data_IF_215956203361
#
_entry.id   IF_215956203361
#
_cell.length_a   1.000
_cell.length_b   1.000
_cell.length_c   1.000
_cell.angle_alpha   90.00
_cell.angle_beta   90.00
_cell.angle_gamma   90.00
#
_symmetry.space_group_name_H-M   'P 1'
#
loop_
_entity.id
_entity.type
_entity.pdbx_description
1 polymer ?
#
# COMPACT_ATOMS: atom_id res chain seq x y z
N UNK A 1 19.37 2.07 24.60
CA UNK A 1 19.17 3.85 23.99
C UNK A 1 19.97 5.00 24.70
N UNK A 2 19.53 4.92 25.86
CA UNK A 2 20.58 6.21 26.89
C UNK A 2 22.41 6.17 26.31
N UNK A 3 22.85 5.47 26.64
CA UNK A 3 24.42 4.94 26.71
C UNK A 3 24.60 5.38 24.92
N UNK A 4 23.75 5.12 24.39
CA UNK A 4 24.43 5.23 22.62
C UNK A 4 24.24 6.90 21.99
N UNK A 5 22.81 7.05 23.09
CA UNK A 5 22.54 8.20 22.54
C UNK A 5 23.81 9.58 23.42
N UNK A 6 24.10 9.42 24.95
CA UNK A 6 25.48 9.32 25.21
C UNK A 6 26.52 9.58 24.74
N UNK A 7 27.30 9.15 24.12
CA UNK A 7 28.14 8.54 23.28
C UNK A 7 28.54 9.11 22.50
N UNK A 8 27.28 9.21 21.05
CA UNK A 8 27.33 10.00 20.32
C UNK A 8 27.22 11.34 20.54
N UNK A 9 26.61 12.01 21.72
CA UNK A 9 27.03 13.54 21.98
C UNK A 9 28.01 13.86 22.85
N UNK A 10 28.68 12.85 23.25
CA UNK A 10 30.11 13.18 23.84
C UNK A 10 31.14 13.29 22.49
N UNK A 11 30.90 12.50 21.27
CA UNK A 11 32.17 12.50 20.13
C UNK A 11 31.70 13.74 19.57
N UNK A 12 30.18 13.93 19.11
CA UNK A 12 29.78 15.07 17.96
C UNK A 12 29.97 16.11 18.76
N UNK A 13 29.89 16.29 19.83
CA UNK A 13 29.46 17.53 20.79
C UNK A 13 28.05 18.75 20.13
N UNK A 14 27.54 17.43 19.61
CA UNK A 14 26.17 18.10 19.58
C UNK A 14 24.87 17.22 20.04
N UNK A 15 23.85 17.56 19.98
CA UNK A 15 22.76 16.76 20.79
C UNK A 15 21.63 17.00 19.82
N UNK A 16 20.82 15.79 20.21
CA UNK A 16 20.11 15.23 18.63
C UNK A 16 21.03 15.01 17.78
N UNK A 17 22.22 14.15 17.29
CA UNK A 17 22.52 13.87 16.22
C UNK A 17 21.96 11.93 15.99
N UNK A 18 21.64 11.67 17.08
CA UNK A 18 21.25 9.95 17.05
C UNK A 18 19.58 9.83 17.17
N UNK A 19 19.28 9.57 16.21
CA UNK A 19 17.13 8.92 16.41
C UNK A 19 17.66 7.45 16.50
N UNK A 20 17.33 6.74 17.34
CA UNK A 20 16.88 5.38 17.93
C UNK A 20 15.49 4.96 17.39
N UNK A 21 15.45 4.21 16.78
CA UNK A 21 14.14 3.35 16.97
C UNK A 21 14.12 1.66 17.37
N UNK A 22 13.42 1.45 17.74
CA UNK A 22 13.56 -0.12 18.27
C UNK A 22 12.46 -0.73 17.73
N UNK A 23 12.94 -1.95 17.00
CA UNK A 23 11.94 -3.05 16.63
C UNK A 23 12.04 -4.10 17.44
N UNK A 24 10.45 -5.03 17.18
CA UNK A 24 10.29 -6.22 18.02
C UNK A 24 10.69 -7.31 16.85
N UNK A 25 10.75 -8.52 17.64
CA UNK A 25 10.88 -9.76 17.11
C UNK A 25 9.81 -10.03 16.21
N UNK A 26 10.18 -10.84 15.01
CA UNK A 26 9.75 -11.37 14.43
C UNK A 26 9.24 -13.04 14.59
N UNK A 27 8.49 -13.15 14.73
CA UNK A 27 8.20 -14.73 14.78
C UNK A 27 7.65 -15.44 13.45
N UNK A 28 8.55 -16.49 12.97
CA UNK A 28 8.37 -17.14 11.69
C UNK A 28 7.62 -18.01 11.58
N UNK A 29 5.99 -18.46 11.28
CA UNK A 29 5.78 -19.32 10.95
C UNK A 29 5.29 -20.29 9.98
N UNK A 30 4.99 -21.20 10.07
CA UNK A 30 4.35 -22.23 8.73
C UNK A 30 3.27 -22.84 9.25
N UNK A 31 2.30 -22.23 8.36
CA UNK A 31 0.70 -23.11 8.66
C UNK A 31 0.21 -23.51 10.33
N UNK A 32 0.47 -21.45 10.97
CA UNK A 32 0.69 -21.47 12.27
C UNK A 32 1.35 -22.29 13.05
N UNK A 33 2.42 -22.75 13.31
CA UNK A 33 3.38 -23.64 13.86
C UNK A 33 4.89 -23.04 13.80
N UNK A 34 5.57 -22.32 14.65
CA UNK A 34 6.65 -21.91 14.77
C UNK A 34 7.45 -22.62 14.28
N UNK A 35 8.45 -21.66 13.10
CA UNK A 35 9.37 -22.28 12.28
C UNK A 35 10.40 -22.73 13.85
N UNK A 36 11.20 -23.57 13.88
CA UNK A 36 12.45 -23.89 14.96
C UNK A 36 13.69 -23.50 14.16
N UNK A 37 14.57 -22.41 14.60
CA UNK A 37 15.63 -22.40 14.50
C UNK A 37 16.81 -22.17 15.31
N UNK A 38 17.80 -23.34 14.84
CA UNK A 38 18.79 -23.57 15.66
C UNK A 38 20.40 -23.11 14.94
N UNK A 39 21.15 -22.25 15.33
CA UNK A 39 22.22 -21.81 14.75
C UNK A 39 23.38 -22.80 15.43
N UNK A 40 22.99 -23.73 16.04
CA UNK A 40 23.99 -24.95 16.25
C UNK A 40 23.41 -26.19 15.61
N UNK A 41 22.82 -26.47 15.43
CA UNK A 41 22.06 -26.86 14.42
C UNK A 41 21.86 -27.47 12.65
N UNK A 42 22.31 -25.99 12.26
CA UNK A 42 22.43 -25.42 11.00
C UNK A 42 20.93 -25.21 10.37
N UNK A 43 19.87 -25.09 11.19
CA UNK A 43 18.24 -25.00 10.81
C UNK A 43 18.48 -23.57 10.94
N UNK A 44 19.05 -22.38 10.44
CA UNK A 44 19.20 -21.44 10.82
C UNK A 44 18.15 -20.39 8.95
N UNK A 45 16.88 -19.48 9.51
CA UNK A 45 16.48 -19.26 8.38
C UNK A 45 17.14 -17.70 7.69
N UNK A 46 17.38 -17.41 7.20
CA UNK A 46 17.99 -15.76 6.74
C UNK A 46 17.05 -15.21 5.71
N UNK A 47 17.09 -13.86 5.83
CA UNK A 47 16.03 -13.05 5.69
C UNK A 47 15.96 -13.59 3.72
N UNK A 48 17.07 -13.76 3.22
CA UNK A 48 17.18 -14.36 1.61
C UNK A 48 16.52 -15.56 1.70
N UNK A 49 16.59 -16.77 2.45
CA UNK A 49 15.72 -17.62 2.43
C UNK A 49 14.06 -17.27 2.29
N UNK A 50 13.57 -16.38 3.12
CA UNK A 50 12.55 -15.66 3.04
C UNK A 50 12.19 -14.53 1.91
N UNK A 51 12.70 -14.25 1.31
CA UNK A 51 12.72 -13.48 0.18
C UNK A 51 12.43 -14.45 -1.27
N UNK A 52 13.41 -15.43 -0.90
CA UNK A 52 13.35 -16.62 -1.95
C UNK A 52 11.96 -16.97 -2.21
N UNK A 53 11.20 -17.13 -0.91
CA UNK A 53 10.07 -18.35 -0.66
C UNK A 53 8.79 -17.39 -1.19
N UNK A 54 8.59 -16.22 -0.45
CA UNK A 54 7.36 -15.39 -0.39
C UNK A 54 7.50 -14.44 -1.50
N UNK A 55 8.47 -13.96 -2.39
CA UNK A 55 9.23 -12.64 -2.87
C UNK A 55 9.53 -11.65 -1.78
N UNK A 56 9.98 -10.58 -2.52
CA UNK A 56 10.46 -9.21 -1.65
C UNK A 56 9.27 -8.40 -1.33
N UNK A 57 8.45 -8.03 -2.87
CA UNK A 57 7.37 -7.62 -2.34
C UNK A 57 6.59 -7.66 -1.01
N UNK A 58 6.25 -8.98 -1.30
CA UNK A 58 5.13 -9.41 -0.42
C UNK A 58 5.65 -9.41 1.34
N UNK A 59 7.28 -10.20 1.05
CA UNK A 59 8.04 -9.72 2.28
C UNK A 59 7.90 -8.07 2.95
N UNK A 60 8.59 -7.40 2.46
CA UNK A 60 8.48 -6.09 2.82
C UNK A 60 7.03 -5.24 2.97
N UNK A 61 6.11 -5.43 2.20
CA UNK A 61 4.97 -4.72 2.64
C UNK A 61 4.43 -5.63 4.11
N UNK A 62 4.35 -6.74 4.39
CA UNK A 62 3.57 -7.49 5.48
C UNK A 62 4.82 -6.80 6.51
N UNK A 63 6.08 -6.71 6.17
CA UNK A 63 6.62 -6.27 7.80
C UNK A 63 6.28 -4.51 8.15
N UNK A 64 5.89 -4.13 6.79
CA UNK A 64 5.76 -2.97 7.12
C UNK A 64 4.35 -2.70 7.52
N UNK A 65 3.35 -3.87 7.84
CA UNK A 65 2.02 -3.65 8.11
C UNK A 65 2.30 -3.70 9.69
N UNK A 66 2.94 -3.31 10.48
CA UNK A 66 3.13 -3.17 11.99
C UNK A 66 3.98 -2.49 12.07
N UNK A 67 3.47 -1.85 13.40
CA UNK A 67 4.36 -0.82 13.68
C UNK A 67 5.98 -1.20 14.83
N UNK A 68 6.90 -0.56 14.19
CA UNK A 68 7.70 -1.30 15.15
C UNK A 68 8.22 -1.95 16.41
N UNK A 69 7.37 -1.12 17.56
CA UNK A 69 7.04 -1.75 18.75
C UNK A 69 6.32 -2.74 18.82
N UNK A 70 5.74 -3.27 18.04
CA UNK A 70 4.86 -4.37 17.90
C UNK A 70 5.34 -5.70 17.30
N UNK A 71 5.15 -6.65 17.66
CA UNK A 71 5.23 -8.48 17.79
C UNK A 71 4.67 -8.31 16.39
N UNK A 72 5.27 -9.37 15.25
CA UNK A 72 5.16 -9.70 14.09
C UNK A 72 5.11 -11.15 13.97
N UNK A 73 3.84 -11.84 13.42
CA UNK A 73 3.58 -13.46 12.90
C UNK A 73 3.98 -13.48 12.13
N UNK A 74 5.08 -13.96 10.67
CA UNK A 74 4.95 -14.28 9.81
C UNK A 74 4.73 -15.14 9.55
N UNK A 75 3.47 -15.99 8.62
CA UNK A 75 3.57 -17.07 8.47
C UNK A 75 3.30 -17.25 7.03
N UNK A 76 4.65 -17.95 6.82
CA UNK A 76 4.81 -18.76 5.32
C UNK A 76 3.47 -18.60 4.28
N UNK A 77 2.38 -19.70 5.17
CA UNK A 77 1.19 -20.45 4.30
C UNK A 77 0.25 -19.05 3.95
N UNK A 78 -0.13 -18.03 4.79
CA UNK A 78 -0.85 -17.20 4.68
C UNK A 78 -0.06 -16.02 3.88
N UNK A 79 0.95 -15.53 3.94
CA UNK A 79 1.44 -14.44 3.28
C UNK A 79 1.46 -14.03 1.68
N UNK A 80 2.04 -15.77 1.49
CA UNK A 80 2.21 -16.71 -0.12
C UNK A 80 0.50 -16.52 -0.81
N UNK A 81 -0.63 -16.22 0.32
CA UNK A 81 -1.72 -16.99 -0.57
C UNK A 81 -2.39 -15.68 -1.61
N UNK A 82 -3.28 -16.01 -2.42
CA UNK A 82 -3.17 -14.74 -3.31
C UNK A 82 -4.93 -15.13 -3.38
N UNK A 83 -5.16 -14.37 -1.82
CA UNK A 83 -6.79 -14.25 -1.22
C UNK A 83 -6.86 -12.76 -1.40
N UNK A 84 -7.97 -12.28 -1.15
CA UNK A 84 -8.54 -10.85 -0.44
C UNK A 84 -7.79 -10.58 0.39
N UNK A 85 -7.84 -11.60 1.32
CA UNK A 85 -7.70 -11.59 2.94
C UNK A 85 -5.74 -11.36 3.01
N UNK A 86 -4.82 -11.06 1.72
CA UNK A 86 -3.51 -11.08 1.86
C UNK A 86 -3.36 -9.37 1.52
N UNK A 87 -3.17 -8.62 2.35
CA UNK A 87 -3.33 -7.17 1.66
C UNK A 87 -2.25 -7.00 0.95
N UNK A 88 -1.25 -7.25 0.73
CA UNK A 88 -0.28 -7.63 -0.54
C UNK A 88 -1.28 -7.06 -1.59
N UNK A 89 -1.72 -9.11 -1.88
CA UNK A 89 -2.26 -8.95 -2.95
C UNK A 89 -3.40 -8.20 -3.72
N UNK A 90 -4.23 -7.79 -2.13
CA UNK A 90 -5.19 -6.86 -2.44
C UNK A 90 -5.23 -5.29 -3.25
N UNK A 91 -3.84 -4.94 -2.51
CA UNK A 91 -3.25 -3.14 -3.08
C UNK A 91 -2.87 -3.91 -4.66
N UNK A 92 -1.92 -4.53 -5.01
CA UNK A 92 -1.78 -4.83 -6.47
C UNK A 92 -2.59 -5.22 -7.08
N UNK A 93 -4.13 -6.00 -6.69
CA UNK A 93 -5.01 -5.99 -7.70
C UNK A 93 -5.89 -4.95 -8.00
N UNK A 94 -5.65 -4.11 -7.05
CA UNK A 94 -6.56 -2.86 -7.24
C UNK A 94 -5.97 -1.72 -8.12
N UNK A 95 -4.64 -2.09 -8.51
CA UNK A 95 -3.51 -1.09 -9.27
C UNK A 95 -3.98 -2.05 -10.75
N UNK A 96 -3.93 -3.59 -10.60
CA UNK A 96 -4.20 -4.03 -12.08
C UNK A 96 -5.25 -3.40 -12.25
N UNK A 97 -6.58 -3.61 -11.80
CA UNK A 97 -8.14 -2.96 -12.36
C UNK A 97 -7.90 -1.64 -12.72
N UNK A 98 -7.38 -0.76 -12.16
CA UNK A 98 -6.60 0.68 -12.55
C UNK A 98 -6.55 0.26 -13.76
N UNK A 99 -5.28 -0.51 -14.31
CA UNK A 99 -4.36 -0.39 -15.05
C UNK A 99 -5.11 -0.82 -16.52
N UNK A 100 -5.88 -2.07 -16.24
CA UNK A 100 -6.51 -2.55 -16.89
C UNK A 100 -8.03 -1.54 -17.65
N UNK A 101 -8.70 -0.73 -16.54
CA UNK A 101 -9.19 0.54 -17.14
C UNK A 101 -8.66 1.47 -18.25
N UNK A 102 -7.49 1.73 -17.64
CA UNK A 102 -6.63 3.00 -18.28
C UNK A 102 -6.15 2.46 -20.18
N UNK A 103 -6.06 0.88 -19.96
CA UNK A 103 -5.65 0.23 -21.46
C UNK A 103 -6.81 0.16 -22.38
N UNK A 104 -7.51 0.42 -22.11
CA UNK A 104 -8.94 -0.08 -23.17
C UNK A 104 -8.88 1.03 -24.41
N UNK A 105 -8.76 0.52 -25.31
CA UNK A 105 -8.49 1.55 -26.28
C UNK A 105 -9.50 2.44 -27.07
N UNK A 106 -10.58 2.14 -26.51
CA UNK A 106 -11.94 3.02 -26.76
C UNK A 106 -11.70 4.21 -25.92
N UNK A 107 -11.05 4.10 -25.11
CA UNK A 107 -10.13 5.95 -24.44
C UNK A 107 -8.88 6.44 -24.45
N UNK A 108 -7.96 6.27 -25.47
CA UNK A 108 -7.91 6.69 -25.42
C UNK A 108 -7.09 8.05 -26.60
N UNK A 109 -8.73 8.17 -27.59
CA UNK A 109 -9.22 9.28 -28.06
C UNK A 109 -10.10 10.22 -26.91
N UNK A 110 -10.47 9.89 -25.72
CA UNK A 110 -11.01 10.41 -24.87
C UNK A 110 -10.06 11.54 -24.09
N UNK A 111 -9.47 11.05 -23.46
CA UNK A 111 -7.95 11.55 -22.74
C UNK A 111 -7.19 12.53 -22.75
N UNK A 112 -7.77 12.70 -24.61
CA UNK A 112 -6.57 14.10 -25.15
C UNK A 112 -7.68 15.19 -24.99
N UNK A 113 -9.06 15.02 -24.87
CA UNK A 113 -9.93 16.09 -25.33
C UNK A 113 -10.30 16.92 -24.08
N UNK A 114 -8.98 17.27 -23.41
CA UNK A 114 -9.15 18.45 -22.65
C UNK A 114 -9.01 18.14 -20.97
N UNK A 115 -9.17 19.52 -20.39
CA UNK A 115 -9.12 19.39 -18.93
C UNK A 115 -10.57 18.70 -18.36
N UNK A 116 -9.83 17.84 -17.53
CA UNK A 116 -11.56 16.92 -16.94
C UNK A 116 -12.17 17.86 -16.09
N UNK A 117 -13.50 18.06 -15.85
CA UNK A 117 -14.65 18.59 -15.14
C UNK A 117 -14.73 17.40 -13.88
N UNK A 118 -14.02 17.51 -12.81
CA UNK A 118 -13.83 17.04 -11.69
C UNK A 118 -14.88 17.13 -10.75
N UNK A 119 -15.61 18.37 -11.10
CA UNK A 119 -17.34 18.70 -10.40
C UNK A 119 -18.56 17.56 -10.97
N UNK A 120 -18.05 16.88 -12.00
CA UNK A 120 -19.34 15.71 -12.17
C UNK A 120 -18.96 14.69 -11.02
N UNK A 121 -18.08 14.48 -10.66
CA UNK A 121 -17.57 13.64 -9.62
C UNK A 121 -18.37 13.85 -8.26
N UNK A 122 -19.69 13.70 -8.26
CA UNK A 122 -20.80 14.07 -7.09
C UNK A 122 -21.07 12.17 -6.49
N UNK A 123 -20.84 11.34 -7.00
CA UNK A 123 -21.32 9.51 -6.29
C UNK A 123 -20.46 10.02 -4.53
N UNK A 124 -20.97 9.72 -3.98
CA UNK A 124 -20.58 9.04 -2.66
C UNK A 124 -18.93 8.11 -2.31
N UNK A 125 -19.14 7.20 -3.22
CA UNK A 125 -17.89 6.75 -3.42
C UNK A 125 -16.88 6.95 -4.29
N UNK A 126 -16.91 8.18 -5.33
CA UNK A 126 -16.11 8.80 -5.83
C UNK A 126 -15.34 9.58 -4.67
N UNK A 127 -16.61 10.85 -4.63
CA UNK A 127 -16.20 11.65 -3.26
C UNK A 127 -15.03 11.01 -2.31
N UNK A 128 -15.50 9.79 -1.77
CA UNK A 128 -15.21 9.13 -0.65
C UNK A 128 -13.38 8.69 -1.55
N UNK A 129 -13.67 8.49 -2.51
CA UNK A 129 -11.79 8.13 -3.10
C UNK A 129 -11.26 9.50 -3.49
N UNK A 130 -11.81 10.85 -3.76
CA UNK A 130 -10.75 11.91 -3.44
C UNK A 130 -10.52 12.18 -2.43
N UNK A 131 -11.41 11.87 -1.57
CA UNK A 131 -10.83 12.93 -0.09
C UNK A 131 -9.76 11.71 0.85
N UNK A 132 -9.69 10.55 -0.09
CA UNK A 132 -8.53 9.23 0.27
C UNK A 132 -7.22 10.18 -0.30
N UNK A 133 -7.51 9.92 -1.46
CA UNK A 133 -6.52 10.61 -2.47
C UNK A 133 -6.04 12.29 -1.99
N UNK A 134 -6.43 12.84 -1.39
CA UNK A 134 -6.08 14.26 -1.28
C UNK A 134 -5.34 14.09 0.08
N UNK A 135 -5.45 13.16 0.74
CA UNK A 135 -4.92 12.85 2.08
C UNK A 135 -3.64 12.20 1.94
N UNK A 136 -3.00 12.08 0.62
CA UNK A 136 -1.84 10.96 0.46
C UNK A 136 -0.50 11.88 0.88
N UNK A 137 -0.33 13.57 0.28
CA UNK A 137 1.02 14.27 0.68
C UNK A 137 1.03 14.36 2.38
N UNK A 138 -0.10 14.30 3.45
CA UNK A 138 -0.14 14.27 4.54
C UNK A 138 0.10 13.22 5.34
N UNK A 139 0.24 12.19 4.68
CA UNK A 139 0.21 10.68 5.04
C UNK A 139 1.67 10.54 5.39
N UNK A 140 1.99 10.45 3.60
CA UNK A 140 3.68 10.32 3.63
C UNK A 140 4.70 11.68 4.43
N UNK A 141 4.04 12.51 4.58
CA UNK A 141 4.45 13.58 5.30
C UNK A 141 4.92 13.30 6.87
N UNK A 142 3.51 12.60 7.05
CA UNK A 142 3.67 11.97 8.90
C UNK A 142 4.73 10.75 8.85
N UNK A 143 4.06 9.79 8.18
CA UNK A 143 5.14 8.61 8.17
C UNK A 143 6.78 8.90 8.31
N UNK A 144 7.12 9.61 7.38
CA UNK A 144 8.54 10.23 7.56
C UNK A 144 8.89 11.06 8.89
N UNK A 145 8.28 11.99 9.48
CA UNK A 145 8.40 12.51 10.28
C UNK A 145 8.18 11.64 11.69
N UNK A 146 7.57 10.79 11.69
CA UNK A 146 7.35 10.08 12.79
C UNK A 146 8.34 8.58 12.83
N UNK A 147 8.79 8.22 11.48
CA UNK A 147 9.47 7.06 10.91
C UNK A 147 8.60 5.61 11.74
N UNK A 148 7.37 6.00 10.87
CA UNK A 148 6.31 5.18 11.13
C UNK A 148 5.51 4.74 9.40
N UNK A 149 6.37 3.82 8.58
CA UNK A 149 6.58 3.15 7.42
C UNK A 149 5.30 2.57 7.35
N UNK A 150 4.64 2.27 8.56
CA UNK A 150 3.03 1.35 8.07
C UNK A 150 2.21 2.45 8.18
N UNK A 151 1.86 3.60 8.27
CA UNK A 151 1.06 4.54 8.06
C UNK A 151 0.64 4.38 6.16
N UNK A 152 2.06 4.41 5.67
CA UNK A 152 1.63 4.35 4.38
C UNK A 152 1.27 2.73 3.67
N UNK A 153 1.41 1.55 4.25
CA UNK A 153 0.41 0.72 4.33
C UNK A 153 -0.56 0.32 4.56
N UNK A 154 -1.12 1.01 5.40
CA UNK A 154 -2.42 0.77 5.33
C UNK A 154 -3.23 1.96 4.57
N UNK A 155 -2.77 3.14 4.88
CA UNK A 155 -3.12 3.81 3.44
C UNK A 155 -3.29 3.18 2.69
N UNK A 156 -2.59 2.63 1.99
CA UNK A 156 -2.73 1.82 1.04
C UNK A 156 -3.50 0.43 0.83
N UNK A 157 -4.10 0.01 1.63
CA UNK A 157 -4.70 -1.19 1.70
C UNK A 157 -6.37 -0.38 1.56
N UNK A 158 -6.16 1.54 2.41
CA UNK A 158 -7.84 2.26 2.12
C UNK A 158 -8.55 2.00 0.80
N UNK A 159 -7.20 2.71 0.57
CA UNK A 159 -7.17 3.58 -0.81
C UNK A 159 -7.73 2.53 -1.44
N UNK A 160 -7.09 0.84 -1.88
CA UNK A 160 -7.65 -0.10 -2.31
C UNK A 160 -9.07 -0.67 -2.02
N UNK A 161 -8.91 -0.75 -0.73
CA UNK A 161 -10.75 -0.97 -0.38
C UNK A 161 -11.96 0.19 -1.08
N UNK A 162 -11.35 1.52 -0.72
CA UNK A 162 -12.85 2.47 -1.13
C UNK A 162 -12.61 2.01 -3.34
N UNK A 163 -11.36 1.58 -3.12
CA UNK A 163 -10.99 1.86 -5.40
C UNK A 163 -12.23 0.50 -5.40
N UNK A 164 -11.77 -0.91 -4.66
CA UNK A 164 -12.76 -1.79 -5.03
C UNK A 164 -13.87 -1.76 -4.63
N UNK A 165 -14.61 -0.57 -3.76
CA UNK A 165 -15.62 -0.31 -3.34
C UNK A 165 -16.60 0.21 -4.70
N UNK A 166 -15.81 1.27 -5.25
CA UNK A 166 -16.56 2.06 -6.50
C UNK A 166 -16.80 0.97 -7.60
N UNK A 167 -15.43 0.35 -8.14
CA UNK A 167 -15.95 -0.40 -8.72
C UNK A 167 -16.68 -1.79 -8.85
N UNK A 168 -17.18 -2.41 -7.73
CA UNK A 168 -18.38 -3.39 -7.52
C UNK A 168 -19.42 -3.09 -7.44
N UNK A 169 -19.69 -0.85 -6.53
CA UNK A 169 -20.82 -0.35 -7.38
C UNK A 169 -21.03 -0.01 -8.88
N UNK A 170 -20.60 0.31 -9.52
CA UNK A 170 -20.52 0.03 -11.19
C UNK A 170 -20.85 -1.45 -11.63
N UNK A 171 -20.55 -2.48 -10.73
CA UNK A 171 -21.12 -3.67 -11.23
C UNK A 171 -22.31 -3.83 -11.16
N UNK A 172 -23.01 -3.26 -10.08
CA UNK A 172 -24.04 -3.22 -9.53
C UNK A 172 -25.28 -2.62 -9.91
N UNK A 173 -24.83 -1.16 -10.22
CA UNK A 173 -25.17 0.00 -11.21
C UNK A 173 -24.76 0.41 -12.66
N UNK A 174 -25.39 -0.02 -13.58
CA UNK A 174 -24.35 0.63 -14.29
C UNK A 174 -23.76 2.03 -14.56
N UNK A 175 -24.67 3.01 -13.77
CA UNK A 175 -24.48 4.26 -13.86
C UNK A 175 -23.21 4.79 -13.22
N UNK A 176 -22.68 3.80 -12.23
CA UNK A 176 -21.52 3.78 -11.49
C UNK A 176 -20.39 3.40 -12.17
N UNK A 177 -20.54 2.68 -13.32
CA UNK A 177 -19.32 2.38 -14.23
C UNK A 177 -18.29 3.35 -14.53
N UNK A 178 -17.31 3.55 -14.75
CA UNK A 178 -15.67 3.90 -15.12
C UNK A 178 -15.97 4.86 -16.92
N UNK A 179 -16.75 3.83 -17.75
CA UNK A 179 -16.78 4.39 -18.94
C UNK A 179 -18.67 3.97 -19.18
N UNK A 180 -18.62 5.06 -19.81
CA UNK A 180 -20.15 5.50 -19.79
C UNK A 180 -20.87 5.98 -21.38
N UNK A 181 -20.62 4.83 -22.12
CA UNK A 181 -21.13 5.73 -23.74
C UNK A 181 -22.13 6.47 -23.71
N UNK A 182 -23.00 7.18 -23.31
CA UNK A 182 -23.96 7.84 -22.75
C UNK A 182 -23.66 9.40 -21.98
N UNK A 183 -22.35 9.78 -22.13
CA UNK A 183 -21.75 10.10 -21.22
C UNK A 183 -19.73 10.60 -20.88
N UNK A 184 -19.81 10.99 -21.57
CA UNK A 184 -17.83 11.38 -22.44
C UNK A 184 -17.56 12.12 -21.27
N UNK A 185 -17.98 13.25 -20.85
CA UNK A 185 -17.68 13.92 -19.70
C UNK A 185 -17.05 13.47 -18.28
N UNK A 186 -18.27 12.60 -18.17
CA UNK A 186 -18.57 11.74 -16.38
C UNK A 186 -17.49 10.85 -16.81
N UNK A 187 -17.45 10.24 -18.16
CA UNK A 187 -16.51 9.38 -18.56
C UNK A 187 -14.47 9.97 -17.86
N UNK A 188 -14.53 10.53 -19.14
CA UNK A 188 -13.10 11.46 -18.72
C UNK A 188 -13.06 11.77 -17.34
N UNK A 189 -13.94 12.31 -16.60
CA UNK A 189 -13.94 12.68 -14.94
C UNK A 189 -13.51 11.26 -14.30
N UNK A 190 -13.73 10.42 -14.24
CA UNK A 190 -13.96 9.24 -13.58
C UNK A 190 -11.97 8.50 -14.35
N UNK A 191 -12.22 8.48 -15.30
CA UNK A 191 -10.73 8.00 -15.85
C UNK A 191 -9.45 8.65 -15.35
N UNK A 192 -9.86 10.11 -14.80
CA UNK A 192 -8.20 10.83 -14.48
C UNK A 192 -8.78 10.18 -12.42
N UNK A 193 -9.44 9.95 -12.14
CA UNK A 193 -10.20 9.59 -11.15
C UNK A 193 -9.20 8.13 -10.47
N UNK A 194 -9.72 7.10 -11.91
CA UNK A 194 -8.81 5.80 -11.83
C UNK A 194 -7.23 6.18 -11.86
N UNK A 195 -6.80 7.25 -12.95
CA UNK A 195 -5.57 7.30 -13.15
C UNK A 195 -4.79 7.89 -11.92
N UNK A 196 -5.39 8.88 -11.46
CA UNK A 196 -4.69 9.36 -10.32
C UNK A 196 -4.71 7.93 -8.92
N UNK A 197 -5.51 6.98 -8.75
CA UNK A 197 -5.45 5.97 -7.99
C UNK A 197 -4.29 5.22 -8.29
N UNK A 198 -4.76 4.70 -9.46
CA UNK A 198 -3.44 3.97 -9.41
C UNK A 198 -1.80 4.51 -9.78
N UNK A 199 -1.80 5.80 -10.04
CA UNK A 199 -0.53 6.32 -9.79
C UNK A 199 -0.66 6.70 -8.48
N UNK A 200 -0.97 6.43 -7.19
CA UNK A 200 -0.65 6.82 -5.77
C UNK A 200 -0.64 5.35 -5.33
N UNK A 201 -1.22 4.25 -5.71
CA UNK A 201 -0.98 2.98 -5.35
C UNK A 201 0.67 2.72 -6.00
N UNK A 202 0.90 2.64 -7.05
CA UNK A 202 2.11 2.95 -7.84
C UNK A 202 3.09 3.26 -6.91
N UNK A 203 2.93 4.74 -6.66
CA UNK A 203 3.84 5.40 -5.62
C UNK A 203 4.13 4.86 -4.53
N UNK A 204 2.94 4.84 -3.69
CA UNK A 204 2.90 4.08 -2.01
C UNK A 204 3.45 2.68 -2.41
N UNK A 205 3.65 1.87 -3.43
CA UNK A 205 4.30 0.54 -3.33
C UNK A 205 5.89 0.74 -3.55
N UNK A 206 6.20 1.78 -4.12
CA UNK A 206 7.61 1.93 -4.32
C UNK A 206 8.55 2.65 -3.48
N UNK A 207 7.79 3.36 -2.43
CA UNK A 207 8.29 4.16 -0.78
C UNK A 207 8.90 3.06 -0.27
#
# INVERSE_FOLDING_TARGET
MKRMTAATQALSKQKDMLDIKLCQLVTLLDKGKPVKMSKRAGTFVTLRDVMETVGADVMRFIMLTRRNDQTLEFDYAKVTEKSRENPVFYVQYAHARASSVLRQEDIRGLTEQGQPDLALLSDMHEVRLIKQLASWPSVVRAAALTHEPHRVAFYLIDLAALFHGLWNAGRDDPALRFILDSDARLTIARLNLVAATAQVIKTGLHL
#
